data_IF_794526219079
#
_entry.id   IF_794526219079
#
_cell.length_a   1.000
_cell.length_b   1.000
_cell.length_c   1.000
_cell.angle_alpha   90.00
_cell.angle_beta   90.00
_cell.angle_gamma   90.00
#
_symmetry.space_group_name_H-M   'P 1'
#
loop_
_entity.id
_entity.type
_entity.pdbx_description
1 polymer ?
#
# COMPACT_ATOMS: atom_id res chain seq x y z
N UNK A 1 -0.52 43.26 27.51
CA UNK A 1 -2.31 43.22 26.81
C UNK A 1 -3.10 42.41 26.16
N UNK A 2 -3.14 41.05 26.65
CA UNK A 2 -3.42 40.05 26.08
C UNK A 2 -4.18 39.24 26.88
N UNK A 3 -4.01 39.46 28.09
CA UNK A 3 -4.80 38.97 29.81
C UNK A 3 -6.12 39.21 30.40
N UNK A 4 -6.50 40.74 29.82
CA UNK A 4 -7.21 41.58 29.99
C UNK A 4 -8.88 40.52 29.14
N UNK A 5 -8.34 40.44 27.61
CA UNK A 5 -9.25 40.28 26.54
C UNK A 5 -10.00 38.60 27.19
N UNK A 6 -9.10 37.72 27.18
CA UNK A 6 -9.96 36.63 28.09
C UNK A 6 -10.68 36.43 29.30
N UNK A 7 -10.14 37.73 29.93
CA UNK A 7 -11.10 37.50 30.99
C UNK A 7 -12.34 38.52 31.14
N UNK A 8 -12.42 39.04 30.40
CA UNK A 8 -14.16 39.59 29.82
C UNK A 8 -14.85 38.49 29.10
N UNK A 9 -14.08 38.06 28.15
CA UNK A 9 -14.89 36.61 27.35
C UNK A 9 -15.39 36.11 28.30
N UNK A 10 -14.66 35.47 29.66
CA UNK A 10 -15.32 34.00 30.49
C UNK A 10 -16.24 34.93 31.52
N UNK A 11 -16.18 35.97 31.74
CA UNK A 11 -17.60 37.10 32.66
C UNK A 11 -18.24 37.16 32.41
N UNK A 12 -18.79 37.46 30.72
CA UNK A 12 -19.63 37.41 30.25
C UNK A 12 -20.75 36.27 29.76
N UNK A 13 -20.07 34.73 30.49
CA UNK A 13 -20.54 33.62 30.19
C UNK A 13 -21.02 32.99 31.55
N UNK A 14 -20.80 33.86 32.28
CA UNK A 14 -21.21 33.72 33.72
C UNK A 14 -22.38 34.46 34.36
N UNK A 15 -23.55 34.79 33.43
CA UNK A 15 -25.05 34.98 33.83
C UNK A 15 -25.97 34.05 33.40
N UNK A 16 -25.61 33.06 32.91
CA UNK A 16 -27.15 32.48 32.99
C UNK A 16 -26.68 30.85 33.23
N UNK A 17 -25.76 30.81 34.30
CA UNK A 17 -25.77 29.31 34.55
C UNK A 17 -26.42 29.13 36.02
N UNK A 18 -27.67 28.44 36.38
CA UNK A 18 -27.55 27.63 37.57
C UNK A 18 -26.69 27.11 37.88
N UNK A 19 -26.37 27.18 39.10
CA UNK A 19 -24.92 25.91 39.89
C UNK A 19 -25.63 24.51 39.63
N UNK A 20 -25.25 23.71 39.01
CA UNK A 20 -25.08 22.44 39.31
C UNK A 20 -24.10 21.77 39.89
N UNK A 21 -24.33 21.41 41.08
CA UNK A 21 -23.23 20.81 41.80
C UNK A 21 -22.72 18.99 41.71
N UNK A 22 -20.95 19.67 41.25
CA UNK A 22 -20.13 18.27 41.28
C UNK A 22 -20.06 17.10 42.28
N UNK A 23 -20.86 16.26 42.17
CA UNK A 23 -20.62 15.49 43.21
C UNK A 23 -19.36 14.30 42.49
N UNK A 24 -18.32 13.98 43.21
CA UNK A 24 -17.03 13.31 42.18
C UNK A 24 -17.76 11.68 43.07
N UNK A 25 -18.26 11.46 41.72
CA UNK A 25 -18.34 9.68 41.34
C UNK A 25 -19.04 9.32 40.73
N UNK A 26 -18.75 9.24 39.21
CA UNK A 26 -19.60 8.20 38.25
C UNK A 26 -18.87 8.22 36.71
N UNK A 27 -18.79 7.47 36.45
CA UNK A 27 -18.25 7.02 34.70
C UNK A 27 -18.88 7.10 33.98
N UNK A 28 -18.70 8.58 33.53
CA UNK A 28 -19.70 8.63 32.08
C UNK A 28 -19.53 8.78 30.53
N UNK A 29 -19.77 7.40 30.56
CA UNK A 29 -19.82 7.12 28.90
C UNK A 29 -21.12 6.37 28.69
N UNK A 30 -22.51 6.58 29.08
CA UNK A 30 -23.41 5.78 28.14
C UNK A 30 -24.50 7.06 28.36
N UNK A 31 -24.54 8.14 27.60
CA UNK A 31 -26.03 9.22 27.41
C UNK A 31 -26.47 8.38 25.67
N UNK A 32 -27.31 7.95 25.66
CA UNK A 32 -28.87 7.63 24.87
C UNK A 32 -28.02 8.76 24.18
N UNK A 33 -27.94 8.61 22.99
CA UNK A 33 -28.02 9.18 21.63
C UNK A 33 -29.51 8.22 20.71
N UNK A 34 -30.40 8.80 20.89
CA UNK A 34 -31.21 8.75 19.69
C UNK A 34 -31.20 8.51 18.23
N UNK A 35 -31.64 7.66 17.77
CA UNK A 35 -30.85 6.80 16.91
C UNK A 35 -31.58 7.84 15.63
N UNK A 36 -30.95 8.58 14.84
CA UNK A 36 -30.91 9.56 13.75
C UNK A 36 -31.04 8.00 13.21
N UNK A 37 -31.91 7.44 12.19
CA UNK A 37 -31.45 6.05 11.36
C UNK A 37 -31.62 7.69 10.12
N UNK A 38 -30.28 7.82 10.24
CA UNK A 38 -29.90 8.00 8.42
C UNK A 38 -29.64 6.45 7.93
N UNK A 39 -30.76 6.74 7.16
CA UNK A 39 -30.48 5.24 5.89
C UNK A 39 -28.80 5.52 5.87
N UNK A 40 -28.04 4.80 6.19
CA UNK A 40 -26.48 4.52 6.09
C UNK A 40 -26.90 3.96 4.62
N UNK A 41 -26.33 4.94 3.42
CA UNK A 41 -26.23 4.33 2.31
C UNK A 41 -24.18 3.75 2.18
N UNK A 42 -24.40 1.75 2.27
CA UNK A 42 -23.34 1.72 2.61
C UNK A 42 -21.94 1.94 1.23
N UNK A 43 -21.42 2.20 1.47
CA UNK A 43 -20.33 2.49 0.45
C UNK A 43 -19.88 1.67 -0.77
N UNK A 44 -19.67 1.74 -2.11
CA UNK A 44 -19.85 0.89 -3.00
C UNK A 44 -17.92 1.03 -3.18
N UNK A 45 -17.76 -0.31 -2.63
CA UNK A 45 -16.19 -0.77 -3.00
C UNK A 45 -16.11 -2.01 -4.51
N UNK A 46 -14.94 -1.91 -4.98
CA UNK A 46 -14.98 -2.68 -6.15
C UNK A 46 -13.54 -3.14 -6.08
N UNK A 47 -14.07 -4.76 -5.59
CA UNK A 47 -12.96 -5.75 -5.62
C UNK A 47 -12.16 -5.78 -6.72
N UNK A 48 -10.92 -5.62 -7.40
CA UNK A 48 -10.18 -5.72 -8.24
C UNK A 48 -9.10 -7.20 -7.91
N UNK A 49 -9.64 -8.25 -8.68
CA UNK A 49 -8.42 -9.33 -8.53
C UNK A 49 -7.20 -9.49 -9.59
N UNK A 50 -6.31 -9.54 -9.01
CA UNK A 50 -5.20 -10.45 -10.07
C UNK A 50 -4.48 -11.57 -9.84
N UNK A 51 -5.08 -12.24 -8.66
CA UNK A 51 -4.45 -13.88 -8.74
C UNK A 51 -3.39 -13.63 -7.08
N UNK A 52 -2.79 -14.55 -7.38
CA UNK A 52 -2.05 -14.18 -6.42
C UNK A 52 -2.56 -15.80 -5.20
N UNK A 53 -1.51 -16.08 -3.90
CA UNK A 53 -1.38 -16.69 -2.89
C UNK A 53 -3.27 -16.69 -2.23
N UNK A 54 -3.51 -15.65 -2.04
CA UNK A 54 -4.88 -15.14 -1.74
C UNK A 54 -6.09 -15.75 -2.19
N UNK A 55 -6.18 -16.26 -3.58
CA UNK A 55 -6.69 -16.64 -4.71
C UNK A 55 -5.83 -18.25 -4.98
N UNK A 56 -4.75 -18.81 -4.30
CA UNK A 56 -3.76 -19.97 -3.98
C UNK A 56 -4.88 -21.29 -3.75
N UNK A 57 -4.93 -22.36 -4.68
CA UNK A 57 -5.41 -23.75 -3.61
C UNK A 57 -3.87 -24.86 -3.86
N UNK A 58 -4.43 -25.76 -2.76
CA UNK A 58 -3.47 -26.69 -2.85
C UNK A 58 -4.06 -27.93 -2.34
N UNK A 59 -3.55 -28.92 -2.18
CA UNK A 59 -3.91 -30.43 -2.54
C UNK A 59 -4.56 -30.85 -1.01
N UNK A 60 -4.54 -29.97 0.44
CA UNK A 60 -4.68 -30.37 1.70
C UNK A 60 -4.10 -28.97 2.15
N UNK A 61 -5.35 -29.04 3.58
CA UNK A 61 -5.51 -27.27 4.29
C UNK A 61 -4.30 -27.51 4.81
N UNK A 62 -3.20 -28.69 5.05
CA UNK A 62 -1.71 -28.44 5.75
C UNK A 62 -0.72 -28.20 5.32
N UNK A 63 -1.25 -28.31 4.15
CA UNK A 63 0.25 -28.16 2.66
C UNK A 63 -0.28 -25.78 2.58
N UNK A 64 1.04 -25.36 3.12
CA UNK A 64 0.90 -24.14 3.31
C UNK A 64 2.27 -23.56 1.91
N UNK A 65 3.08 -24.55 1.26
CA UNK A 65 4.14 -23.72 0.83
C UNK A 65 4.22 -24.48 -1.05
N UNK A 66 3.28 -25.29 -0.88
CA UNK A 66 3.18 -26.37 -2.64
C UNK A 66 1.79 -26.15 -3.29
N UNK A 67 1.81 -24.94 -3.95
CA UNK A 67 0.57 -24.51 -4.17
C UNK A 67 0.58 -24.00 -5.55
N UNK A 68 -0.82 -24.03 -5.95
CA UNK A 68 -1.15 -23.14 -7.20
C UNK A 68 -1.57 -22.05 -7.10
N UNK A 69 -1.22 -21.05 -7.27
CA UNK A 69 -1.19 -19.04 -7.24
C UNK A 69 -1.96 -18.80 -8.10
N UNK A 70 -3.06 -18.37 -8.25
CA UNK A 70 -4.21 -17.68 -8.89
C UNK A 70 -5.46 -19.13 -9.29
N UNK A 71 -5.93 -19.92 -8.71
CA UNK A 71 -6.77 -20.89 -9.09
C UNK A 71 -8.13 -20.36 -9.06
N UNK A 72 -8.64 -19.52 -7.82
CA UNK A 72 -9.94 -19.23 -7.54
C UNK A 72 -9.97 -17.96 -8.15
N UNK A 73 -11.30 -17.56 -8.54
CA UNK A 73 -11.72 -16.59 -8.84
C UNK A 73 -12.03 -15.65 -7.88
N UNK A 74 -12.47 -14.16 -7.60
CA UNK A 74 -12.48 -13.45 -6.18
C UNK A 74 -14.06 -13.62 -5.87
N UNK A 75 -15.18 -14.12 -6.83
CA UNK A 75 -16.24 -14.50 -5.91
C UNK A 75 -16.06 -15.80 -5.18
N UNK A 76 -15.25 -16.56 -5.49
CA UNK A 76 -15.50 -17.98 -4.48
C UNK A 76 -14.47 -17.49 -3.37
N UNK A 77 -13.09 -16.59 -3.37
CA UNK A 77 -11.97 -16.30 -2.62
C UNK A 77 -13.18 -15.30 -1.74
N UNK A 78 -14.38 -14.78 -1.89
CA UNK A 78 -15.04 -13.96 -0.91
C UNK A 78 -16.32 -14.45 -0.26
N UNK A 79 -16.54 -15.79 -1.03
CA UNK A 79 -17.56 -16.13 -0.93
C UNK A 79 -18.16 -16.78 0.75
N UNK A 80 -17.15 -16.75 2.01
CA UNK A 80 -17.55 -17.61 3.19
C UNK A 80 -17.11 -16.67 3.83
N UNK A 81 -16.34 -15.05 3.43
CA UNK A 81 -17.04 -14.27 4.25
C UNK A 81 -18.09 -12.75 3.59
N UNK A 82 -18.92 -13.32 2.47
CA UNK A 82 -20.00 -12.18 2.37
C UNK A 82 -20.80 -11.62 3.46
N UNK A 83 -21.34 -12.45 3.90
CA UNK A 83 -21.72 -12.00 5.60
C UNK A 83 -20.88 -10.87 6.30
N UNK A 84 -19.65 -11.26 6.04
CA UNK A 84 -18.89 -10.43 6.81
C UNK A 84 -18.90 -8.81 6.35
N UNK A 85 -18.98 -8.77 4.99
CA UNK A 85 -18.46 -7.63 4.15
C UNK A 85 -20.37 -6.90 3.71
N UNK A 86 -21.39 -7.38 3.58
CA UNK A 86 -22.73 -6.96 3.74
C UNK A 86 -22.97 -5.89 5.02
N UNK A 87 -22.53 -5.59 5.68
CA UNK A 87 -22.85 -4.53 6.62
C UNK A 87 -21.50 -3.34 6.39
N UNK A 88 -20.62 -3.44 5.65
CA UNK A 88 -19.31 -2.43 5.66
C UNK A 88 -19.70 -2.09 4.61
N UNK A 89 -19.97 -2.67 3.31
CA UNK A 89 -19.92 -2.14 2.06
C UNK A 89 -20.67 -2.96 0.61
N UNK A 90 -21.46 -2.09 -0.21
CA UNK A 90 -21.71 -2.80 -1.71
C UNK A 90 -20.58 -3.18 -2.27
N UNK A 91 -20.16 -4.43 -2.32
CA UNK A 91 -19.63 -4.93 -3.09
C UNK A 91 -19.69 -5.48 -4.50
N UNK A 92 -19.07 -4.55 -5.43
CA UNK A 92 -18.77 -5.16 -6.78
C UNK A 92 -17.56 -5.90 -6.77
N UNK A 93 -17.57 -6.53 -7.96
CA UNK A 93 -16.22 -7.79 -7.88
C UNK A 93 -16.17 -7.80 -9.44
N UNK A 94 -14.62 -7.72 -9.65
CA UNK A 94 -13.93 -7.11 -10.83
C UNK A 94 -12.59 -8.31 -10.77
N UNK A 95 -12.96 -9.43 -11.63
CA UNK A 95 -11.84 -10.94 -12.03
C UNK A 95 -10.81 -9.61 -13.11
N UNK A 96 -9.67 -9.35 -12.72
CA UNK A 96 -9.05 -8.19 -13.99
C UNK A 96 -7.83 -9.31 -14.31
N UNK A 97 -7.23 -9.94 -13.48
CA UNK A 97 -6.04 -10.60 -13.96
C UNK A 97 -6.49 -12.26 -12.76
N UNK A 98 -5.40 -13.51 -13.17
CA UNK A 98 -5.71 -14.39 -12.29
C UNK A 98 -3.99 -15.26 -12.36
N UNK A 99 -2.98 -14.73 -12.16
CA UNK A 99 -1.59 -15.02 -11.91
C UNK A 99 -0.68 -14.70 -10.62
N UNK A 100 0.40 -15.28 -10.93
CA UNK A 100 1.41 -15.37 -9.77
C UNK A 100 1.83 -14.07 -9.72
N UNK A 101 2.27 -13.19 -8.51
CA UNK A 101 2.66 -12.22 -8.75
C UNK A 101 4.05 -12.29 -9.62
N UNK A 102 4.55 -13.10 -9.22
CA UNK A 102 6.37 -13.40 -9.77
C UNK A 102 5.99 -12.83 -11.93
N UNK A 103 4.85 -13.60 -12.24
CA UNK A 103 4.26 -12.78 -13.54
C UNK A 103 4.19 -11.69 -14.27
N UNK A 104 4.22 -10.74 -12.96
CA UNK A 104 4.07 -9.08 -13.47
C UNK A 104 5.07 -8.48 -13.93
N UNK A 105 5.35 -8.06 -15.07
CA UNK A 105 6.42 -7.46 -15.95
C UNK A 105 5.52 -6.00 -15.93
N UNK A 106 6.74 -5.11 -16.50
CA UNK A 106 6.46 -3.68 -15.77
C UNK A 106 4.94 -3.30 -17.12
N UNK A 107 4.47 -3.91 -18.69
CA UNK A 107 3.99 -4.09 -19.40
C UNK A 107 2.45 -4.11 -18.17
N UNK A 108 2.39 -5.31 -17.77
CA UNK A 108 1.74 -5.75 -16.80
C UNK A 108 1.03 -4.77 -15.81
N UNK A 109 2.15 -4.07 -15.02
CA UNK A 109 2.31 -3.26 -13.70
C UNK A 109 1.38 -1.86 -14.22
N UNK A 110 2.11 -1.09 -15.50
CA UNK A 110 1.16 -0.76 -16.52
C UNK A 110 -0.59 -0.76 -16.70
N UNK A 111 -0.61 -1.71 -17.17
CA UNK A 111 -2.14 -2.26 -17.23
C UNK A 111 -2.79 -1.86 -15.87
N UNK A 112 -2.20 -2.63 -15.07
CA UNK A 112 -2.80 -2.59 -13.42
C UNK A 112 -3.44 -0.94 -12.89
N UNK A 113 -1.67 0.12 -13.18
CA UNK A 113 -2.23 1.10 -13.39
C UNK A 113 -3.28 1.86 -14.13
N UNK A 114 -3.65 1.68 -15.46
CA UNK A 114 -4.68 2.50 -15.69
C UNK A 114 -6.18 1.39 -15.34
N UNK A 115 -6.36 0.43 -15.47
CA UNK A 115 -6.99 -0.56 -14.87
C UNK A 115 -7.85 0.63 -13.18
N UNK A 116 -7.19 0.35 -12.64
CA UNK A 116 -7.42 1.14 -11.29
C UNK A 116 -7.45 2.57 -11.43
N UNK A 117 -6.70 3.39 -12.68
CA UNK A 117 -6.77 4.69 -12.92
C UNK A 117 -8.62 4.86 -13.34
N UNK A 118 -9.06 3.87 -14.26
CA UNK A 118 -10.17 3.97 -14.79
C UNK A 118 -11.34 3.86 -13.66
N UNK A 119 -11.23 3.00 -12.48
CA UNK A 119 -11.85 2.89 -11.73
C UNK A 119 -12.43 3.67 -10.77
N UNK A 120 -10.97 4.56 -10.08
CA UNK A 120 -10.94 5.48 -9.65
C UNK A 120 -11.76 6.74 -10.12
N UNK A 121 -12.18 6.68 -11.77
CA UNK A 121 -13.09 7.72 -12.81
C UNK A 121 -14.34 7.34 -12.06
N UNK A 122 -14.43 6.34 -12.36
CA UNK A 122 -16.28 5.61 -11.89
C UNK A 122 -16.97 6.07 -11.00
N UNK A 123 -18.06 7.10 -11.33
CA UNK A 123 -18.90 7.99 -10.25
C UNK A 123 -19.67 7.02 -9.03
N UNK A 124 -19.54 5.20 -9.76
CA UNK A 124 -20.60 4.76 -9.04
C UNK A 124 -19.42 3.80 -7.66
N UNK A 125 -17.95 4.37 -7.60
CA UNK A 125 -17.42 3.37 -7.00
C UNK A 125 -16.78 4.64 -6.13
N UNK A 126 -16.57 4.26 -4.71
CA UNK A 126 -15.89 5.04 -3.44
C UNK A 126 -14.75 4.55 -2.77
N UNK A 127 -14.62 3.62 -3.08
CA UNK A 127 -13.17 2.95 -2.97
C UNK A 127 -12.81 1.59 -3.69
N UNK A 128 -11.55 1.31 -3.95
CA UNK A 128 -10.76 0.11 -4.99
C UNK A 128 -10.36 -0.43 -3.66
N UNK A 129 -10.41 -2.18 -3.35
CA UNK A 129 -9.43 -2.67 -3.09
C UNK A 129 -8.50 -3.53 -4.36
N UNK A 130 -7.44 -3.96 -4.11
CA UNK A 130 -7.08 -4.49 -5.24
C UNK A 130 -6.26 -5.99 -4.70
N UNK A 131 -6.37 -7.01 -4.99
CA UNK A 131 -5.89 -8.49 -4.18
C UNK A 131 -4.81 -8.56 -5.07
N UNK A 132 -3.47 -8.93 -4.81
CA UNK A 132 -2.52 -9.28 -5.66
C UNK A 132 -1.84 -9.87 -4.34
N UNK A 133 -0.54 -10.90 -5.58
CA UNK A 133 0.38 -11.89 -4.92
C UNK A 133 1.13 -11.14 -4.10
N UNK A 134 1.88 -11.57 -2.86
CA UNK A 134 2.58 -11.19 -2.08
C UNK A 134 3.58 -10.58 -2.50
N UNK A 135 4.64 -11.33 -3.35
CA UNK A 135 6.14 -10.51 -4.13
C UNK A 135 6.48 -9.49 -4.55
N UNK A 136 5.55 -9.28 -5.68
CA UNK A 136 5.42 -7.98 -6.48
C UNK A 136 4.65 -6.84 -5.38
N UNK A 137 3.83 -6.77 -4.21
CA UNK A 137 2.97 -6.20 -4.27
C UNK A 137 3.73 -4.81 -3.32
N UNK A 138 5.22 -4.64 -3.17
CA UNK A 138 5.15 -3.60 -2.27
C UNK A 138 5.82 -2.41 -3.61
N UNK A 139 6.24 -3.04 -4.79
CA UNK A 139 6.67 -2.69 -6.28
C UNK A 139 5.30 -1.92 -6.83
N UNK A 140 4.01 -3.05 -7.09
CA UNK A 140 3.14 -2.86 -7.56
C UNK A 140 2.51 -1.56 -6.91
N UNK A 141 2.33 -1.79 -5.48
CA UNK A 141 1.87 -0.44 -4.73
C UNK A 141 2.64 0.85 -4.71
N UNK A 142 3.77 0.58 -5.18
CA UNK A 142 5.08 1.86 -5.36
C UNK A 142 4.28 2.63 -6.31
N UNK A 143 4.53 1.86 -7.38
CA UNK A 143 3.90 2.36 -8.76
C UNK A 143 2.54 3.06 -8.94
N UNK A 144 1.81 2.65 -7.50
CA UNK A 144 0.40 2.74 -8.01
C UNK A 144 0.28 4.32 -7.29
N UNK A 145 1.39 4.62 -6.12
CA UNK A 145 0.95 6.08 -5.44
C UNK A 145 1.86 6.59 -6.43
N UNK A 146 2.48 6.24 -7.17
CA UNK A 146 3.25 7.40 -8.25
C UNK A 146 2.30 7.31 -9.33
N UNK A 147 1.22 7.06 -9.93
CA UNK A 147 0.61 6.96 -10.97
C UNK A 147 -0.81 7.30 -10.91
N UNK A 148 -1.55 6.71 -9.77
CA UNK A 148 -2.74 6.85 -9.41
C UNK A 148 -2.83 8.43 -8.48
N UNK A 149 -3.67 9.22 -9.12
CA UNK A 149 -4.62 10.80 -8.55
C UNK A 149 -6.38 10.43 -8.48
N UNK A 150 -6.32 10.62 -7.03
CA UNK A 150 -7.56 10.02 -6.84
C UNK A 150 -7.85 10.57 -5.29
N UNK A 151 -9.20 11.17 -4.97
CA UNK A 151 -9.56 11.13 -3.72
C UNK A 151 -10.43 9.92 -3.20
N UNK A 152 -10.33 9.11 -3.75
CA UNK A 152 -10.90 7.32 -3.07
C UNK A 152 -9.70 6.49 -3.01
N UNK A 153 -10.15 6.12 -1.84
CA UNK A 153 -8.91 4.39 -1.19
C UNK A 153 -8.42 3.69 -2.38
N UNK A 154 -7.34 3.49 -2.12
CA UNK A 154 -7.15 2.55 -3.38
C UNK A 154 -6.83 1.45 -2.46
N UNK A 155 -7.09 -0.02 -1.71
CA UNK A 155 -6.12 -0.63 -0.76
C UNK A 155 -5.72 -2.12 -1.62
N UNK A 156 -4.71 -2.50 -1.35
CA UNK A 156 -3.76 -3.37 -2.07
C UNK A 156 -3.97 -4.26 -0.55
N UNK A 157 -4.16 -5.44 -1.05
CA UNK A 157 -4.33 -6.74 0.25
C UNK A 157 -3.51 -8.29 -0.54
N UNK A 158 -3.35 -9.38 0.04
CA UNK A 158 -3.11 -10.59 -0.36
C UNK A 158 -3.23 -11.02 0.84
N UNK A 159 -2.23 -12.72 0.64
CA UNK A 159 -2.41 -13.92 1.63
C UNK A 159 -1.12 -13.90 1.64
N UNK A 160 -0.28 -14.65 2.54
CA UNK A 160 1.12 -15.35 2.66
C UNK A 160 0.59 -17.07 2.35
N UNK A 161 -0.56 -17.82 3.13
CA UNK A 161 -1.14 -18.44 3.07
C UNK A 161 -1.88 -19.15 2.06
N UNK A 162 -1.91 -20.50 1.10
CA UNK A 162 -2.61 -20.41 -0.08
C UNK A 162 -4.70 -20.38 1.10
N UNK A 163 -5.24 -20.38 -0.29
CA UNK A 163 -6.77 -20.00 -0.05
C UNK A 163 -7.26 -21.33 0.77
N UNK A 164 -7.06 -22.30 0.84
CA UNK A 164 -7.12 -23.43 1.34
C UNK A 164 -6.75 -24.10 2.36
N UNK A 165 -5.33 -23.65 2.74
CA UNK A 165 -4.89 -23.71 4.15
C UNK A 165 -5.43 -23.31 5.44
N UNK A 166 -5.52 -24.13 6.09
CA UNK A 166 -5.77 -24.30 7.82
C UNK A 166 -5.27 -23.20 8.33
N UNK A 167 -6.09 -21.76 9.09
CA UNK A 167 -5.81 -20.71 9.33
C UNK A 167 -5.11 -19.51 8.06
N UNK A 168 -5.91 -19.73 6.89
CA UNK A 168 -5.35 -18.51 5.92
C UNK A 168 -5.69 -17.41 6.07
N UNK A 169 -4.83 -16.30 5.95
CA UNK A 169 -5.34 -14.86 6.76
C UNK A 169 -5.88 -14.48 5.65
N UNK A 170 -6.07 -14.34 4.06
CA UNK A 170 -6.69 -13.85 2.86
C UNK A 170 -8.26 -13.08 3.46
N UNK A 171 -9.12 -14.05 3.69
CA UNK A 171 -10.42 -13.68 4.26
C UNK A 171 -9.95 -12.59 5.50
N UNK A 172 -9.37 -12.67 6.40
CA UNK A 172 -9.08 -11.71 7.58
C UNK A 172 -8.80 -10.15 6.36
N UNK A 173 -7.66 -10.51 5.86
CA UNK A 173 -7.11 -9.62 4.91
C UNK A 173 -8.14 -8.44 4.03
N UNK A 174 -8.96 -9.33 3.48
CA UNK A 174 -10.23 -8.79 2.73
C UNK A 174 -10.88 -7.74 3.26
N UNK A 175 -11.56 -8.62 4.39
CA UNK A 175 -12.03 -7.14 5.23
C UNK A 175 -11.89 -6.22 5.55
N UNK A 176 -9.99 -6.49 5.66
CA UNK A 176 -9.57 -5.62 6.88
C UNK A 176 -9.88 -4.25 5.50
N UNK A 177 -8.73 -4.54 4.65
CA UNK A 177 -9.08 -3.91 3.15
C UNK A 177 -10.00 -2.96 3.06
N UNK A 178 -11.74 -4.07 2.76
CA UNK A 178 -12.51 -3.56 2.36
C UNK A 178 -13.02 -2.50 3.57
N UNK A 179 -13.22 -2.63 5.01
CA UNK A 179 -13.22 -1.56 5.98
C UNK A 179 -12.53 -0.42 5.23
N UNK A 180 -11.25 -0.70 5.55
CA UNK A 180 -10.27 0.37 5.21
C UNK A 180 -10.49 1.51 3.86
N UNK A 181 -10.97 0.41 2.79
CA UNK A 181 -11.35 1.52 2.01
C UNK A 181 -12.58 1.94 1.43
N UNK A 182 -13.32 1.73 3.07
CA UNK A 182 -14.76 2.41 3.20
C UNK A 182 -14.25 4.03 3.29
N UNK A 183 -13.24 3.74 4.34
CA UNK A 183 -13.06 5.39 5.00
C UNK A 183 -12.78 6.67 4.17
N UNK A 184 -13.23 7.79 4.50
CA UNK A 184 -12.78 9.04 4.26
C UNK A 184 -11.27 9.83 4.80
N UNK A 185 -10.54 8.49 5.52
CA UNK A 185 -9.32 8.78 6.36
C UNK A 185 -8.33 8.61 5.21
N UNK A 186 -8.74 7.66 3.96
CA UNK A 186 -7.79 7.79 2.96
C UNK A 186 -7.67 9.08 2.18
N UNK A 187 -7.95 9.97 2.56
CA UNK A 187 -7.77 11.53 1.69
C UNK A 187 -6.17 12.20 1.85
N UNK A 188 -5.35 11.24 2.64
CA UNK A 188 -4.19 11.75 2.93
C UNK A 188 -3.31 10.89 2.57
N UNK A 189 -3.53 9.45 1.92
CA UNK A 189 -2.73 8.39 1.56
C UNK A 189 -3.61 7.60 0.59
N UNK A 190 -3.84 8.07 -1.09
CA UNK A 190 -4.65 7.73 -2.27
C UNK A 190 -4.47 5.70 -2.20
N UNK A 191 -3.08 5.40 -2.25
CA UNK A 191 -2.66 4.00 -2.58
C UNK A 191 -2.54 3.52 -0.87
N UNK A 192 -2.52 2.26 -0.26
CA UNK A 192 -2.66 2.07 0.61
C UNK A 192 -2.06 0.42 0.72
N UNK A 193 -1.14 -0.38 1.75
CA UNK A 193 -1.07 -1.93 1.59
C UNK A 193 -1.67 -2.33 3.13
N UNK A 194 -2.89 -3.08 2.82
CA UNK A 194 -3.34 -3.82 4.30
C UNK A 194 -3.20 -5.14 4.58
N UNK A 195 -2.01 -5.86 5.16
CA UNK A 195 -1.85 -6.90 5.70
C UNK A 195 -1.52 -7.51 6.72
N UNK A 196 -2.00 -8.63 7.55
CA UNK A 196 -1.21 -8.63 8.91
C UNK A 196 -1.54 -7.64 9.86
N UNK A 197 -2.59 -7.04 9.94
CA UNK A 197 -3.49 -6.33 10.71
C UNK A 197 -2.64 -4.56 11.15
N UNK A 198 -1.92 -4.72 9.92
CA UNK A 198 -1.36 -3.40 9.55
C UNK A 198 -1.60 -2.42 7.85
N UNK A 199 -1.42 -1.04 8.55
CA UNK A 199 -1.86 -0.22 7.48
C UNK A 199 -0.54 0.34 7.17
N UNK A 200 0.03 0.18 5.74
CA UNK A 200 1.39 0.27 5.26
C UNK A 200 1.50 1.01 4.39
N UNK A 201 2.51 2.00 4.16
CA UNK A 201 2.38 2.99 2.90
C UNK A 201 3.37 2.58 2.16
N UNK A 202 3.07 2.59 0.91
CA UNK A 202 4.07 2.02 -0.38
C UNK A 202 5.44 2.14 -0.67
N UNK A 203 6.26 3.60 -0.09
CA UNK A 203 7.59 4.33 -0.30
C UNK A 203 8.56 3.67 0.16
N UNK A 204 7.93 3.13 1.95
CA UNK A 204 8.88 2.26 2.84
C UNK A 204 8.60 0.46 3.25
N UNK A 205 7.42 0.33 2.78
CA UNK A 205 7.33 -1.27 2.88
C UNK A 205 7.87 -2.07 1.65
N UNK A 206 8.36 -3.21 2.73
CA UNK A 206 9.37 -4.04 1.80
C UNK A 206 8.47 -5.91 2.66
N UNK A 207 8.48 -6.48 1.35
CA UNK A 207 8.39 -7.71 1.88
C UNK A 207 9.74 -8.55 2.38
N UNK A 208 9.85 -9.46 3.95
CA UNK A 208 10.93 -9.76 4.35
C UNK A 208 9.98 -11.24 4.29
N UNK A 209 10.70 -12.19 4.09
CA UNK A 209 9.60 -14.02 3.62
C UNK A 209 8.08 -13.37 4.09
N UNK A 210 7.82 -14.17 5.40
CA UNK A 210 5.90 -14.13 5.29
C UNK A 210 5.95 -12.72 6.41
N UNK A 211 6.75 -11.93 6.13
CA UNK A 211 6.31 -10.41 6.78
C UNK A 211 6.37 -9.43 6.32
N UNK A 212 5.26 -8.58 6.25
CA UNK A 212 5.04 -6.99 5.46
C UNK A 212 5.79 -6.19 6.89
N UNK A 213 7.19 -5.42 6.45
CA UNK A 213 7.79 -4.63 7.58
C UNK A 213 7.84 -3.63 6.63
N UNK A 214 7.31 -2.45 7.53
CA UNK A 214 7.40 -0.83 8.04
C UNK A 214 8.67 -0.26 7.26
N UNK A 215 8.41 0.40 6.47
CA UNK A 215 10.40 1.35 6.24
C UNK A 215 10.16 2.34 7.58
N UNK A 216 10.89 3.47 7.35
CA UNK A 216 10.62 4.89 8.30
C UNK A 216 9.39 5.83 7.51
N UNK A 217 8.86 5.73 8.85
CA UNK A 217 7.34 6.27 8.53
C UNK A 217 6.03 5.84 7.74
N UNK A 218 6.98 4.28 7.06
CA UNK A 218 5.66 3.81 6.22
C UNK A 218 4.53 3.13 7.12
N UNK A 219 4.58 3.08 8.21
CA UNK A 219 3.54 2.51 9.65
C UNK A 219 2.17 3.50 9.84
N UNK A 220 1.49 3.41 8.74
CA UNK A 220 0.29 4.36 8.99
C UNK A 220 -0.73 3.90 9.94
N UNK A 221 -0.74 2.62 10.57
CA UNK A 221 -1.81 2.70 11.62
C UNK A 221 -1.90 0.75 11.20
N UNK A 222 -2.68 0.45 12.55
CA UNK A 222 -3.15 -0.84 12.65
C UNK A 222 -4.43 -1.61 12.13
N UNK A 223 -5.12 -2.45 11.98
CA UNK A 223 -6.07 -2.93 12.27
C UNK A 223 -6.55 -3.51 13.66
N UNK A 224 -7.89 -2.75 14.09
CA UNK A 224 -7.88 -3.33 15.75
C UNK A 224 -9.67 -3.57 15.50
N UNK A 225 -10.18 -4.64 15.87
CA UNK A 225 -11.79 -5.49 16.06
C UNK A 225 -12.05 -4.89 14.64
N UNK A 226 -10.99 -5.50 13.49
CA UNK A 226 -11.31 -4.80 12.28
C UNK A 226 -11.47 -3.96 11.36
N UNK A 227 -11.48 -2.66 12.28
CA UNK A 227 -11.33 -1.46 12.10
C UNK A 227 -9.91 -1.14 12.04
N UNK A 228 -9.46 0.06 11.15
CA UNK A 228 -8.51 0.83 10.42
C UNK A 228 -8.26 2.00 11.72
N UNK A 229 -7.23 1.86 12.46
CA UNK A 229 -6.71 2.58 13.46
C UNK A 229 -5.58 3.36 12.88
N UNK A 230 -5.55 4.73 12.21
CA UNK A 230 -4.25 5.63 11.94
C UNK A 230 -3.41 6.45 13.01
N UNK A 231 -2.24 6.21 13.20
CA UNK A 231 -1.76 6.64 14.40
C UNK A 231 -0.94 8.15 14.16
N UNK A 232 -1.02 9.17 13.20
CA UNK A 232 -0.45 10.10 12.66
C UNK A 232 -1.61 11.11 11.97
N UNK A 233 -2.49 11.87 12.60
CA UNK A 233 -2.92 12.53 11.86
C UNK A 233 -2.12 13.75 10.70
N UNK A 234 -3.20 13.32 9.37
CA UNK A 234 -2.78 13.39 7.91
C UNK A 234 -1.63 14.98 7.70
N UNK A 235 -0.66 14.47 7.21
CA UNK A 235 0.44 15.12 6.80
C UNK A 235 1.56 15.01 5.89
N UNK A 236 1.27 15.28 4.33
CA UNK A 236 2.90 15.83 3.82
C UNK A 236 3.82 14.41 3.61
N UNK A 237 3.69 13.86 2.65
CA UNK A 237 4.56 12.77 1.44
C UNK A 237 3.42 12.27 0.25
N UNK A 238 2.84 12.90 0.15
CA UNK A 238 1.98 12.37 -1.00
C UNK A 238 3.13 12.63 -2.26
N UNK A 239 3.78 11.31 -2.94
CA UNK A 239 5.07 11.27 -3.42
C UNK A 239 4.60 11.89 -4.99
N UNK A 240 5.62 12.57 -6.08
CA UNK A 240 5.45 13.06 -7.27
C UNK A 240 4.19 12.66 -7.95
N UNK A 241 3.22 12.84 -8.13
CA UNK A 241 2.54 12.05 -9.87
C UNK A 241 3.27 11.86 -10.99
N UNK A 242 3.17 11.35 -11.27
CA UNK A 242 3.89 10.71 -12.77
C UNK A 242 3.00 10.29 -13.34
N UNK A 243 1.59 11.35 -14.33
CA UNK A 243 1.11 11.00 -15.39
C UNK A 243 1.73 9.81 -16.59
N UNK A 244 0.85 8.80 -16.66
CA UNK A 244 1.36 7.68 -17.31
C UNK A 244 0.56 7.44 -18.50
N UNK A 245 -0.58 8.49 -18.66
CA UNK A 245 -2.11 7.85 -18.85
C UNK A 245 -1.38 7.74 -21.02
N UNK A 246 -0.59 8.70 -21.20
CA UNK A 246 -0.39 8.44 -22.47
C UNK A 246 1.10 7.29 -22.93
N UNK A 247 1.02 6.85 -22.01
CA UNK A 247 1.71 5.38 -21.98
C UNK A 247 0.91 4.31 -23.02
N UNK A 248 1.25 3.29 -23.94
CA UNK A 248 0.63 2.07 -24.49
C UNK A 248 0.60 1.32 -23.13
N UNK A 249 -0.42 0.81 -22.59
CA UNK A 249 -0.45 -0.21 -21.55
C UNK A 249 0.85 -1.78 -22.11
N UNK A 250 -0.02 -1.78 -23.65
CA UNK A 250 1.23 -3.07 -24.54
C UNK A 250 2.62 -2.38 -24.62
N UNK A 251 3.52 -1.69 -24.38
CA UNK A 251 4.51 -1.53 -24.55
C UNK A 251 5.43 -1.52 -22.98
N UNK A 252 6.51 -2.40 -22.87
CA UNK A 252 6.88 -1.95 -21.51
C UNK A 252 8.35 -0.43 -21.25
N UNK A 253 8.44 -0.80 -20.21
CA UNK A 253 8.62 0.38 -19.62
C UNK A 253 10.09 0.56 -19.88
N UNK A 254 10.59 1.59 -19.96
CA UNK A 254 12.04 1.68 -20.30
C UNK A 254 13.28 0.50 -19.14
N UNK A 255 14.21 0.01 -19.71
CA UNK A 255 15.12 -1.27 -19.28
C UNK A 255 15.34 -0.74 -18.16
N UNK A 256 15.48 -0.73 -16.95
CA UNK A 256 16.07 -0.43 -15.72
C UNK A 256 16.69 -2.10 -14.61
N UNK A 257 18.36 -1.91 -14.93
CA UNK A 257 18.78 -2.80 -14.00
C UNK A 257 19.71 -2.64 -12.71
N UNK A 258 19.38 -3.81 -12.48
CA UNK A 258 19.64 -3.80 -10.68
C UNK A 258 21.00 -4.22 -10.16
N UNK A 259 22.02 -3.56 -9.92
CA UNK A 259 23.19 -4.43 -9.80
C UNK A 259 23.71 -4.28 -8.71
N UNK A 260 23.63 -5.50 -7.76
CA UNK A 260 24.01 -5.30 -6.31
C UNK A 260 25.38 -5.63 -6.07
N UNK A 261 25.92 -4.47 -4.91
CA UNK A 261 27.30 -4.39 -4.35
C UNK A 261 27.69 -5.88 -3.94
N UNK A 262 28.94 -6.69 -4.42
CA UNK A 262 29.65 -8.04 -3.39
C UNK A 262 31.24 -7.54 -3.78
N UNK A 263 31.84 -8.19 -2.86
CA UNK A 263 33.14 -8.03 -2.63
C UNK A 263 33.60 -8.71 -3.78
N UNK A 264 34.66 -7.88 -4.74
CA UNK A 264 34.70 -8.16 -6.16
C UNK A 264 34.12 -8.00 -7.12
N UNK A 265 33.15 -7.56 -6.87
CA UNK A 265 32.24 -7.28 -8.40
C UNK A 265 32.96 -6.67 -9.29
N UNK A 266 32.69 -7.17 -10.75
CA UNK A 266 33.51 -6.95 -11.54
C UNK A 266 32.84 -5.85 -12.34
N UNK A 267 33.26 -4.64 -12.92
CA UNK A 267 32.75 -3.56 -13.69
C UNK A 267 32.24 -4.12 -14.95
N UNK A 268 32.30 -5.24 -15.77
CA UNK A 268 32.01 -5.61 -16.37
C UNK A 268 30.57 -6.03 -16.78
N UNK A 269 29.67 -6.04 -15.66
CA UNK A 269 28.43 -6.36 -15.61
C UNK A 269 27.73 -4.96 -15.94
N UNK A 270 28.26 -3.48 -15.38
CA UNK A 270 28.01 -2.58 -15.70
C UNK A 270 27.97 -2.52 -17.49
N UNK A 271 28.83 -2.67 -17.93
CA UNK A 271 29.44 -2.38 -18.93
C UNK A 271 27.89 -3.68 -20.06
N UNK A 272 27.88 -4.70 -19.46
CA UNK A 272 27.38 -5.68 -20.12
C UNK A 272 25.81 -4.97 -20.04
N UNK A 273 25.36 -4.74 -18.79
CA UNK A 273 24.01 -4.10 -18.62
C UNK A 273 23.90 -3.04 -19.92
N UNK A 274 24.61 -1.98 -19.73
CA UNK A 274 24.79 -0.80 -20.82
C UNK A 274 24.57 -1.40 -22.51
N UNK A 275 25.68 -1.99 -22.69
CA UNK A 275 25.46 -2.93 -23.98
C UNK A 275 24.21 -3.99 -24.10
N UNK A 276 23.15 -4.55 -23.47
CA UNK A 276 22.59 -5.25 -23.73
C UNK A 276 21.31 -4.40 -23.38
N UNK A 277 21.08 -2.71 -24.04
CA UNK A 277 20.34 -1.93 -24.12
C UNK A 277 19.68 -1.01 -22.82
N UNK A 278 20.18 -1.60 -21.31
CA UNK A 278 19.72 -1.12 -19.74
C UNK A 278 19.60 0.50 -20.47
N UNK A 279 18.51 1.78 -20.36
CA UNK A 279 18.08 2.99 -20.13
C UNK A 279 18.35 3.44 -18.41
N UNK A 280 18.62 2.49 -17.58
CA UNK A 280 18.73 3.06 -16.69
C UNK A 280 19.63 2.19 -15.51
N UNK A 281 20.11 2.41 -14.46
CA UNK A 281 20.94 1.56 -13.41
C UNK A 281 20.18 1.74 -12.24
N UNK A 282 20.26 0.80 -11.41
CA UNK A 282 20.31 1.00 -9.86
C UNK A 282 21.46 0.20 -9.38
N UNK A 283 22.35 0.70 -8.85
CA UNK A 283 23.42 0.44 -8.28
C UNK A 283 23.18 0.55 -6.30
N UNK A 284 23.12 -0.69 -6.05
CA UNK A 284 22.76 -1.03 -4.92
C UNK A 284 24.16 -1.47 -3.74
N UNK A 285 24.75 -0.12 -3.29
CA UNK A 285 26.01 -0.36 -2.31
C UNK A 285 25.82 -0.75 -0.80
N UNK A 286 26.47 -1.34 -0.21
CA UNK A 286 26.35 -1.50 1.10
C UNK A 286 26.27 -0.21 1.91
N UNK A 287 25.71 -0.43 3.22
CA UNK A 287 25.80 0.47 4.22
C UNK A 287 24.89 2.18 3.80
N UNK A 288 25.40 2.88 3.58
CA UNK A 288 25.00 4.39 2.66
C UNK A 288 25.27 4.58 1.37
N UNK A 289 25.08 3.15 0.41
CA UNK A 289 25.54 2.82 -0.95
C UNK A 289 26.74 2.83 -1.60
N UNK A 290 28.04 2.36 -0.38
CA UNK A 290 29.26 2.76 -0.23
C UNK A 290 29.07 1.44 -1.90
N UNK A 291 30.50 1.66 -2.28
CA UNK A 291 30.77 0.26 -3.42
C UNK A 291 31.90 0.18 -3.33
N UNK A 292 33.08 -1.04 -3.48
CA UNK A 292 34.01 -1.28 -3.21
C UNK A 292 35.18 -0.52 -3.88
N UNK A 293 36.34 -0.02 -3.74
CA UNK A 293 36.90 0.52 -4.50
C UNK A 293 37.60 -0.12 -5.65
N UNK A 294 37.86 -1.53 -4.96
CA UNK A 294 38.52 -2.21 -6.60
C UNK A 294 38.04 -2.22 -7.70
N UNK A 295 36.20 -1.67 -7.79
CA UNK A 295 35.50 -1.62 -9.40
C UNK A 295 34.67 -0.15 -9.00
N UNK A 296 35.14 0.68 -7.99
CA UNK A 296 34.22 2.05 -8.05
C UNK A 296 35.19 3.26 -9.46
N UNK A 297 36.36 2.74 -9.55
CA UNK A 297 36.67 3.90 -10.35
C UNK A 297 36.30 3.74 -11.92
N UNK A 298 36.86 2.11 -11.91
CA UNK A 298 35.99 1.43 -13.69
C UNK A 298 34.61 2.19 -13.79
N UNK A 299 33.96 1.87 -12.70
CA UNK A 299 32.62 2.11 -12.94
C UNK A 299 32.01 3.42 -13.32
N UNK A 300 32.46 4.36 -12.41
CA UNK A 300 32.46 5.71 -12.37
C UNK A 300 32.93 6.26 -14.27
N UNK A 301 34.30 5.65 -14.42
CA UNK A 301 34.47 5.72 -15.76
C UNK A 301 33.44 6.05 -17.13
N UNK A 302 32.83 4.46 -16.82
CA UNK A 302 31.75 3.91 -17.89
C UNK A 302 30.70 4.50 -17.60
N UNK A 303 30.78 5.24 -16.33
CA UNK A 303 29.24 5.96 -16.44
C UNK A 303 29.03 7.40 -16.95
N UNK A 304 30.61 7.97 -17.03
CA UNK A 304 30.38 9.11 -17.47
C UNK A 304 30.99 9.03 -18.62
N UNK A 305 30.93 8.00 -19.54
CA UNK A 305 31.59 8.19 -21.03
C UNK A 305 30.20 7.60 -21.51
N UNK A 306 29.35 7.01 -21.00
CA UNK A 306 28.25 6.60 -21.31
C UNK A 306 26.61 7.33 -20.96
N UNK A 307 26.44 8.18 -20.52
CA UNK A 307 25.62 8.95 -20.12
C UNK A 307 23.96 8.46 -19.54
N UNK A 308 24.21 7.37 -19.19
CA UNK A 308 23.43 6.58 -18.58
C UNK A 308 22.77 6.82 -17.10
N UNK A 309 21.55 7.31 -16.95
CA UNK A 309 20.97 7.46 -15.64
C UNK A 309 21.12 6.40 -14.52
N UNK A 310 22.11 6.94 -13.61
CA UNK A 310 22.06 5.92 -12.43
C UNK A 310 21.65 6.82 -11.16
N UNK A 311 21.36 5.98 -10.58
CA UNK A 311 20.67 5.63 -9.31
C UNK A 311 21.61 5.35 -8.01
N UNK A 312 21.91 5.56 -7.21
CA UNK A 312 22.90 4.91 -6.07
C UNK A 312 21.44 4.49 -4.94
N UNK A 313 21.19 3.41 -4.36
CA UNK A 313 20.63 2.58 -3.57
C UNK A 313 21.60 2.09 -2.36
N UNK A 314 20.78 1.79 -1.30
CA UNK A 314 21.65 0.80 -0.26
C UNK A 314 20.73 -0.71 -0.19
N UNK A 315 21.57 -1.56 -0.13
CA UNK A 315 20.72 -3.05 0.68
C UNK A 315 20.01 -2.86 2.22
N UNK A 316 19.06 -2.17 2.10
CA UNK A 316 18.28 -2.04 3.50
C UNK A 316 17.31 -1.18 3.51
N UNK A 317 16.49 -1.20 4.81
CA UNK A 317 16.06 0.53 5.37
C UNK A 317 16.69 1.36 5.94
N UNK A 318 16.94 2.67 5.55
CA UNK A 318 18.19 3.63 6.44
C UNK A 318 16.58 4.21 6.96
N UNK A 319 17.10 4.31 8.65
CA UNK A 319 16.36 4.88 9.25
C UNK A 319 16.03 7.42 9.14
N UNK A 320 17.36 7.13 7.89
CA UNK A 320 17.82 8.38 7.74
C UNK A 320 18.05 9.05 6.60
N UNK A 321 17.12 9.17 5.76
CA UNK A 321 17.36 9.57 4.40
C UNK A 321 18.38 11.33 4.69
N UNK A 322 19.37 11.27 4.69
CA UNK A 322 20.08 11.72 4.86
C UNK A 322 20.49 13.20 2.93
N UNK A 323 19.44 14.14 3.05
CA UNK A 323 20.33 14.87 1.89
C UNK A 323 21.24 14.88 1.89
N UNK A 324 22.53 14.79 0.93
CA UNK A 324 23.65 14.99 0.74
C UNK A 324 23.50 15.93 -0.37
#
# INVERSE_FOLDING_TARGET
MIRMTLFLLLLLLRLSATPLFFNRKEHLWHENLETIIETRHLPNITIISTGGTIAGVANSSETTTSYRSGTLGITEVIKDIRGNLENVANIHVDQFLNIDSLEINSSLAVRISHRIGREVLNPCTQGIVLTLGTDLMSEVATLLSLTIESNKPVVLTGAIRPHTARSADGPGNIIAAVTTATGRSSRSHEVVIVMQDKILAPWGTKKENDRFLPGPGSWLGDIRDSEPFFRRPFGHCAPLKIDISGLDPGVPLPTVEILHAYQDFPPSFVATAIAGGAEGLVLVGYGDGYWPSSSAQQIRDLLLETDIVTVFANAGQSEWARRK
#
